data_IF_541443137399
#
_entry.id   IF_541443137399
#
_cell.length_a   1.000
_cell.length_b   1.000
_cell.length_c   1.000
_cell.angle_alpha   90.00
_cell.angle_beta   90.00
_cell.angle_gamma   90.00
#
_symmetry.space_group_name_H-M   'P 1'
#
loop_
_entity.id
_entity.type
_entity.pdbx_description
1 polymer ?
#
# COMPACT_ATOMS: atom_id res chain seq x y z
N UNK A 1 21.11 -43.66 -9.78
CA UNK A 1 21.70 -42.82 -10.99
C UNK A 1 22.29 -42.38 -8.93
N UNK A 2 23.83 -41.79 -9.20
CA UNK A 2 24.62 -41.08 -8.26
C UNK A 2 24.59 -40.14 -8.98
N UNK A 3 23.74 -38.57 -8.42
CA UNK A 3 23.97 -37.34 -8.60
C UNK A 3 25.30 -36.65 -7.80
N UNK A 4 26.06 -36.19 -8.59
CA UNK A 4 27.31 -35.22 -7.92
C UNK A 4 26.75 -34.35 -7.10
N UNK A 5 27.15 -34.10 -6.05
CA UNK A 5 27.14 -32.94 -4.72
C UNK A 5 27.12 -31.76 -4.91
N UNK A 6 26.37 -31.08 -4.89
CA UNK A 6 26.65 -29.59 -5.42
C UNK A 6 27.53 -28.73 -4.85
N UNK A 7 28.01 -28.08 -5.77
CA UNK A 7 29.51 -27.08 -5.27
C UNK A 7 29.32 -26.42 -4.22
N UNK A 8 30.52 -26.21 -3.34
CA UNK A 8 30.63 -25.49 -2.30
C UNK A 8 30.42 -23.82 -2.29
N UNK A 9 30.75 -23.50 -3.39
CA UNK A 9 30.93 -21.91 -3.93
C UNK A 9 29.38 -21.38 -3.09
N UNK A 10 28.44 -21.47 -3.09
CA UNK A 10 27.35 -21.37 -2.44
C UNK A 10 27.54 -20.97 -0.55
N UNK A 11 28.01 -21.73 0.37
CA UNK A 11 28.12 -22.11 1.45
C UNK A 11 29.07 -20.60 1.90
N UNK A 12 29.65 -20.35 0.74
CA UNK A 12 31.38 -19.37 1.77
C UNK A 12 30.52 -17.60 1.58
N UNK A 13 29.33 -17.44 1.49
CA UNK A 13 28.45 -16.23 1.32
C UNK A 13 27.54 -16.42 2.79
N UNK A 14 27.22 -17.22 3.61
CA UNK A 14 26.59 -17.30 4.45
C UNK A 14 27.45 -16.60 5.99
N UNK A 15 28.65 -17.12 5.83
CA UNK A 15 29.40 -17.22 6.98
C UNK A 15 29.71 -15.19 7.04
N UNK A 16 29.00 -14.38 6.86
CA UNK A 16 29.69 -13.28 7.13
C UNK A 16 28.40 -12.09 7.25
N UNK A 17 27.17 -12.75 7.21
CA UNK A 17 25.78 -12.16 7.75
C UNK A 17 25.44 -12.51 9.55
N UNK A 18 25.81 -11.18 10.10
CA UNK A 18 25.26 -11.67 11.38
C UNK A 18 23.77 -12.46 11.78
N UNK A 19 24.16 -13.75 12.21
CA UNK A 19 22.94 -14.49 12.56
C UNK A 19 22.16 -13.69 13.32
N UNK A 20 21.68 -13.03 14.32
CA UNK A 20 21.62 -12.11 14.93
C UNK A 20 20.60 -10.87 14.40
N UNK A 21 21.70 -10.17 13.34
CA UNK A 21 21.13 -9.35 12.95
C UNK A 21 19.97 -9.97 11.83
N UNK A 22 20.09 -11.20 11.20
CA UNK A 22 18.99 -11.59 10.24
C UNK A 22 17.97 -11.99 10.78
N UNK A 23 18.25 -12.65 12.23
CA UNK A 23 16.75 -12.94 13.18
C UNK A 23 16.08 -11.84 13.87
N UNK A 24 16.88 -10.72 13.95
CA UNK A 24 16.19 -9.48 14.53
C UNK A 24 15.50 -9.14 13.48
N UNK A 25 16.17 -8.76 12.03
CA UNK A 25 15.24 -8.15 10.96
C UNK A 25 14.16 -9.06 10.51
N UNK A 26 14.20 -9.94 10.74
CA UNK A 26 13.09 -11.09 10.77
C UNK A 26 11.64 -10.45 11.42
N UNK A 27 12.12 -10.99 12.79
CA UNK A 27 11.22 -10.73 14.11
C UNK A 27 10.38 -9.42 14.33
N UNK A 28 11.02 -7.78 13.47
CA UNK A 28 10.83 -7.19 13.26
C UNK A 28 9.77 -6.68 12.39
N UNK A 29 10.01 -7.46 11.05
CA UNK A 29 9.60 -7.59 9.97
C UNK A 29 8.24 -8.31 10.42
N UNK A 30 8.40 -9.34 11.31
CA UNK A 30 6.77 -10.46 11.53
C UNK A 30 5.82 -8.74 12.56
N UNK A 31 6.50 -8.43 13.46
CA UNK A 31 5.92 -7.52 14.49
C UNK A 31 5.10 -6.29 13.67
N UNK A 32 5.88 -5.94 12.48
CA UNK A 32 5.03 -4.67 11.70
C UNK A 32 3.91 -5.19 10.74
N UNK A 33 4.39 -6.32 10.45
CA UNK A 33 3.29 -7.40 9.79
C UNK A 33 1.98 -7.32 10.59
N UNK A 34 2.61 -7.84 12.31
CA UNK A 34 1.67 -7.97 13.48
C UNK A 34 0.30 -6.80 13.70
N UNK A 35 1.38 -5.96 13.43
CA UNK A 35 1.25 -4.26 13.88
C UNK A 35 -0.74 -3.93 12.85
N UNK A 36 0.61 -3.83 11.47
CA UNK A 36 -0.52 -3.54 9.88
C UNK A 36 -2.40 -4.35 9.83
N UNK A 37 -1.57 -5.98 10.28
CA UNK A 37 -3.05 -6.53 10.24
C UNK A 37 -4.50 -6.14 11.73
N UNK A 38 -3.71 -5.55 12.27
CA UNK A 38 -4.80 -4.86 13.62
C UNK A 38 -5.56 -3.65 13.04
N UNK A 39 -4.81 -2.66 12.23
CA UNK A 39 -5.68 -1.64 11.32
C UNK A 39 -6.70 -2.42 10.27
N UNK A 40 -6.63 -3.06 10.19
CA UNK A 40 -7.98 -3.55 9.00
C UNK A 40 -9.20 -4.40 9.59
N UNK A 41 -9.49 -4.39 10.99
CA UNK A 41 -10.07 -5.21 11.59
C UNK A 41 -11.85 -5.00 11.69
N UNK A 42 -12.00 -4.60 10.48
CA UNK A 42 -13.86 -4.18 10.12
C UNK A 42 -13.79 -3.61 8.70
N UNK A 43 -13.25 -4.30 7.49
CA UNK A 43 -13.65 -4.34 6.17
C UNK A 43 -13.00 -5.27 5.82
N UNK A 44 -13.35 -6.58 5.32
CA UNK A 44 -13.05 -7.93 4.57
C UNK A 44 -12.14 -7.91 3.43
N UNK A 45 -13.05 -6.92 2.49
CA UNK A 45 -12.32 -6.25 1.17
C UNK A 45 -11.18 -5.62 1.34
N UNK A 46 -10.46 -4.44 2.18
CA UNK A 46 -9.68 -4.05 1.99
C UNK A 46 -8.03 -4.28 1.83
N UNK A 47 -7.85 -5.55 2.12
CA UNK A 47 -6.69 -6.61 2.31
C UNK A 47 -6.23 -6.67 1.08
N UNK A 48 -7.89 -7.75 0.08
CA UNK A 48 -7.52 -7.93 -1.45
C UNK A 48 -7.26 -6.74 -1.82
N UNK A 49 -7.75 -5.53 -2.30
CA UNK A 49 -7.60 -4.05 -2.89
C UNK A 49 -6.66 -3.12 -2.24
N UNK A 50 -5.92 -3.84 -1.24
CA UNK A 50 -4.22 -3.20 -1.61
C UNK A 50 -3.54 -4.15 -2.44
N UNK A 51 -3.31 -5.83 -2.03
CA UNK A 51 -2.56 -6.50 -2.44
C UNK A 51 -2.93 -6.29 -4.13
N UNK A 52 -4.00 -6.48 -4.57
CA UNK A 52 -3.92 -6.37 -5.81
C UNK A 52 -3.94 -5.32 -6.41
N UNK A 53 -3.58 -3.71 -5.39
CA UNK A 53 -3.14 -2.75 -6.07
C UNK A 53 -1.68 -2.61 -6.56
N UNK A 54 -1.28 -3.01 -4.97
CA UNK A 54 0.31 -3.19 -5.24
C UNK A 54 0.85 -4.58 -6.60
N UNK A 55 0.52 -4.96 -6.44
CA UNK A 55 0.79 -5.64 -7.48
C UNK A 55 0.39 -5.11 -9.29
N UNK A 56 -0.54 -5.10 -9.74
CA UNK A 56 -0.93 -4.14 -11.18
C UNK A 56 0.27 -2.74 -10.35
N UNK A 57 0.54 -2.17 -9.82
CA UNK A 57 1.77 -1.40 -10.40
C UNK A 57 3.43 -1.79 -10.31
N UNK A 58 3.23 -2.90 -9.84
CA UNK A 58 4.57 -3.65 -9.35
C UNK A 58 5.02 -3.99 -10.96
N UNK A 59 4.38 -4.67 -11.72
CA UNK A 59 3.96 -5.16 -13.12
C UNK A 59 3.71 -4.40 -14.11
N UNK A 60 3.68 -2.76 -13.69
CA UNK A 60 3.19 -2.18 -15.04
C UNK A 60 4.27 -2.13 -15.61
N UNK A 61 5.30 -1.69 -15.09
CA UNK A 61 7.23 -1.36 -16.30
C UNK A 61 7.07 -2.78 -17.19
N UNK A 62 7.41 -3.93 -16.54
CA UNK A 62 7.78 -5.27 -17.24
C UNK A 62 6.70 -5.41 -17.91
N UNK A 63 4.90 -5.37 -17.43
CA UNK A 63 3.68 -5.80 -18.90
C UNK A 63 3.88 -4.73 -19.86
N UNK A 64 3.72 -3.39 -19.70
CA UNK A 64 3.31 -2.46 -20.28
C UNK A 64 4.35 -1.40 -20.63
N UNK A 65 5.19 -1.50 -20.16
CA UNK A 65 6.17 -0.83 -20.61
C UNK A 65 5.94 1.06 -19.88
N UNK A 66 4.71 1.03 -18.64
CA UNK A 66 4.33 2.35 -18.68
C UNK A 66 4.76 2.70 -16.85
N UNK A 67 4.86 3.71 -16.27
CA UNK A 67 4.49 4.34 -14.85
C UNK A 67 3.32 4.31 -14.59
N UNK A 68 2.78 3.98 -13.62
CA UNK A 68 1.48 5.16 -13.07
C UNK A 68 1.74 6.04 -12.25
N UNK A 69 2.03 6.72 -12.29
CA UNK A 69 1.76 8.27 -11.26
C UNK A 69 0.66 8.92 -11.03
N UNK A 70 -0.62 8.45 -11.17
CA UNK A 70 -1.67 9.19 -10.56
C UNK A 70 -2.16 7.84 -10.11
N UNK A 71 -3.35 7.89 -9.17
CA UNK A 71 -3.94 7.02 -8.46
C UNK A 71 -5.15 7.78 -7.96
N UNK A 72 -6.13 6.71 -9.00
CA UNK A 72 -7.75 7.45 -8.69
C UNK A 72 -8.41 6.57 -7.35
N UNK A 73 -9.49 7.18 -6.40
CA UNK A 73 -9.55 6.41 -5.23
C UNK A 73 -11.20 7.20 -5.25
N UNK A 74 -11.66 6.18 -4.06
CA UNK A 74 -13.12 6.71 -3.41
C UNK A 74 -12.96 7.05 -2.15
N UNK A 75 -12.12 8.34 -2.00
CA UNK A 75 -12.61 8.75 -0.75
C UNK A 75 -11.06 7.95 0.07
N UNK A 76 -11.02 6.89 0.19
CA UNK A 76 -10.43 5.81 0.88
C UNK A 76 -8.50 5.72 0.61
N UNK A 77 -7.95 6.28 1.45
CA UNK A 77 -6.68 6.84 1.38
C UNK A 77 -5.79 5.29 1.83
N UNK A 78 -6.48 4.40 1.87
CA UNK A 78 -5.45 2.96 3.21
C UNK A 78 -4.97 2.17 1.91
N UNK A 79 -5.36 1.72 0.66
CA UNK A 79 -4.69 1.55 -0.66
C UNK A 79 -3.84 2.13 -1.17
N UNK A 80 -4.10 3.66 -1.05
CA UNK A 80 -2.95 4.96 -2.11
C UNK A 80 -1.65 4.51 -1.03
N UNK A 81 -2.20 4.82 0.37
CA UNK A 81 -1.03 4.93 1.39
C UNK A 81 -0.14 3.06 1.22
N UNK A 82 -0.98 2.16 0.94
CA UNK A 82 -0.12 0.83 1.02
C UNK A 82 0.52 0.99 -0.37
N UNK A 83 0.38 1.75 -1.54
CA UNK A 83 0.88 1.45 -2.94
C UNK A 83 2.02 2.36 -2.72
N UNK A 84 2.06 3.60 -1.83
CA UNK A 84 2.88 4.63 -2.08
C UNK A 84 3.97 4.47 -1.13
N UNK A 85 3.29 3.76 -0.34
CA UNK A 85 4.78 3.37 0.78
C UNK A 85 5.27 2.09 0.20
N UNK A 86 4.71 1.39 -0.83
CA UNK A 86 5.51 0.24 -1.48
C UNK A 86 6.43 0.51 -2.49
N UNK A 87 6.28 2.39 -2.68
CA UNK A 87 7.71 2.92 -3.81
C UNK A 87 7.51 1.83 -5.21
N UNK A 88 6.95 1.44 -6.14
CA UNK A 88 6.64 0.51 -6.97
C UNK A 88 7.82 1.07 -8.06
N UNK A 89 7.99 2.68 -8.51
CA UNK A 89 9.05 3.27 -9.01
C UNK A 89 9.82 4.09 -8.42
N UNK A 90 10.23 3.96 -7.02
CA UNK A 90 12.01 4.12 -6.71
C UNK A 90 11.57 5.37 -5.97
N UNK A 91 11.44 6.58 -7.05
CA UNK A 91 11.52 8.20 -6.45
C UNK A 91 10.46 8.90 -7.02
N UNK A 92 9.58 8.34 -7.87
CA UNK A 92 8.92 8.53 -8.68
C UNK A 92 7.63 8.47 -8.00
N UNK A 93 7.14 9.55 -7.14
CA UNK A 93 5.96 9.65 -6.47
C UNK A 93 4.40 9.85 -7.20
N UNK A 94 3.42 8.97 -6.62
CA UNK A 94 2.38 8.75 -6.93
C UNK A 94 1.07 9.86 -6.36
N UNK A 95 0.59 10.56 -7.10
CA UNK A 95 -0.34 11.29 -6.94
C UNK A 95 -1.81 10.80 -6.64
N UNK A 96 -2.48 10.87 -5.73
CA UNK A 96 -4.11 10.87 -5.61
C UNK A 96 -4.94 11.59 -5.86
N UNK A 97 -5.85 11.35 -6.65
CA UNK A 97 -6.56 12.49 -7.23
C UNK A 97 -8.62 11.22 -6.76
N UNK A 98 -9.01 12.27 -6.81
CA UNK A 98 -10.36 11.64 -5.94
C UNK A 98 -11.19 11.49 -7.16
N UNK A 99 -12.21 10.63 -6.50
CA UNK A 99 -13.32 10.41 -7.47
C UNK A 99 -14.44 11.18 -6.96
N UNK A 100 -15.37 11.63 -8.68
CA UNK A 100 -16.35 12.18 -8.94
C UNK A 100 -17.83 11.57 -7.73
N UNK A 101 -17.27 10.61 -6.98
CA UNK A 101 -18.03 10.06 -5.75
C UNK A 101 -18.06 11.25 -4.77
N UNK A 102 -16.22 10.56 -4.20
CA UNK A 102 -16.16 11.54 -3.26
C UNK A 102 -16.66 12.64 -3.03
N UNK A 103 -16.29 13.48 -4.08
CA UNK A 103 -16.36 15.21 -4.12
C UNK A 103 -17.96 15.40 -4.24
N UNK A 104 -18.80 14.47 -4.75
CA UNK A 104 -20.24 14.67 -4.84
C UNK A 104 -20.45 14.68 -3.05
N UNK A 105 -20.46 13.98 -2.47
CA UNK A 105 -20.44 13.87 -1.26
C UNK A 105 -19.85 14.52 -0.35
N UNK A 106 -18.97 14.87 -0.06
CA UNK A 106 -18.22 15.66 0.38
C UNK A 106 -18.56 17.77 0.14
N UNK A 107 -18.94 17.78 -1.13
CA UNK A 107 -19.93 18.77 -1.33
C UNK A 107 -21.37 19.05 -0.80
N UNK A 108 -22.31 17.94 -0.94
CA UNK A 108 -23.14 17.74 -0.03
C UNK A 108 -23.25 17.74 1.09
N UNK A 109 -22.26 17.25 1.98
CA UNK A 109 -22.20 17.17 3.73
C UNK A 109 -21.78 18.93 3.63
N UNK A 110 -20.81 19.67 3.10
CA UNK A 110 -20.86 20.82 3.36
C UNK A 110 -21.81 21.94 3.26
N UNK A 111 -22.55 21.34 2.13
CA UNK A 111 -24.21 22.26 1.86
C UNK A 111 -24.79 22.00 2.79
N UNK A 112 -24.60 20.85 3.57
CA UNK A 112 -25.98 20.45 4.80
C UNK A 112 -25.63 20.81 5.86
N UNK A 113 -24.22 20.94 5.93
CA UNK A 113 -23.49 21.83 7.60
C UNK A 113 -24.12 23.37 7.62
N UNK A 114 -24.06 23.64 6.44
CA UNK A 114 -24.20 25.31 5.61
C UNK A 114 -25.63 25.32 6.13
N UNK A 115 -26.30 24.79 5.62
CA UNK A 115 -27.88 24.55 5.92
C UNK A 115 -28.71 24.39 6.94
N UNK A 116 -27.77 23.89 8.03
CA UNK A 116 -27.94 23.57 9.49
C UNK A 116 -28.03 25.15 10.22
N UNK A 117 -26.21 25.85 9.86
CA UNK A 117 -26.05 26.74 10.55
C UNK A 117 -26.75 27.92 10.05
N UNK A 118 -27.42 27.99 8.76
CA UNK A 118 -28.38 29.07 8.52
C UNK A 118 -29.72 28.61 8.96
N UNK A 119 -30.06 27.84 9.61
CA UNK A 119 -31.14 27.50 10.13
C UNK A 119 -32.00 28.12 11.13
N UNK A 120 -32.74 29.39 11.02
CA UNK A 120 -33.04 30.44 11.88
C UNK A 120 -32.34 31.53 11.89
N UNK A 121 -30.82 31.74 11.43
CA UNK A 121 -30.63 33.14 10.54
C UNK A 121 -32.07 34.09 9.72
N UNK A 122 -32.95 35.05 10.16
CA UNK A 122 -33.54 35.96 9.21
C UNK A 122 -32.24 36.94 8.69
N UNK A 123 -32.61 37.18 7.64
CA UNK A 123 -31.56 38.04 6.81
C UNK A 123 -32.70 39.34 7.18
#
# INVERSE_FOLDING_TARGET
MNLPTPSQRFNKKKSGLDTAAVETVATVSMQIAAKQAKDVSGHSYIPVAIDGAIEIFQRSESLHGLRYTKFLGDGDARVYKAVNKMQPYGYIGIEKLECVGFVKKWVGTRLQALKLKMKGKKN
#
